data_IF_636802232518
#
_entry.id   IF_636802232518
#
_cell.length_a   1.000
_cell.length_b   1.000
_cell.length_c   1.000
_cell.angle_alpha   90.00
_cell.angle_beta   90.00
_cell.angle_gamma   90.00
#
_symmetry.space_group_name_H-M   'P 1'
#
loop_
_entity.id
_entity.type
_entity.pdbx_description
1 polymer ?
#
# COMPACT_ATOMS: atom_id res chain seq x y z
N UNK A 1 -4.19 -19.05 22.63
CA UNK A 1 -4.11 -19.71 20.81
C UNK A 1 -4.11 -18.34 20.31
N UNK A 2 -2.89 -18.06 20.14
CA UNK A 2 -2.75 -16.59 20.17
C UNK A 2 -2.55 -16.22 18.94
N UNK A 3 -3.17 -15.01 18.93
CA UNK A 3 -2.98 -13.84 17.54
C UNK A 3 -1.53 -12.78 17.25
N UNK A 4 -0.50 -13.56 16.71
CA UNK A 4 0.76 -13.14 16.56
C UNK A 4 0.43 -12.43 14.90
N UNK A 5 0.74 -11.45 14.83
CA UNK A 5 1.09 -10.58 13.79
C UNK A 5 0.54 -9.24 14.28
N UNK A 6 0.18 -8.89 14.53
CA UNK A 6 -0.18 -6.75 14.60
C UNK A 6 1.28 -6.05 15.04
N UNK A 7 1.43 -5.95 14.68
CA UNK A 7 2.61 -4.81 14.86
C UNK A 7 2.19 -3.39 15.22
N UNK A 8 2.03 -3.02 16.41
CA UNK A 8 1.25 -1.68 16.70
C UNK A 8 3.05 -0.95 17.00
N UNK A 9 2.73 0.32 16.63
CA UNK A 9 3.41 1.67 16.82
C UNK A 9 3.00 2.38 17.71
N UNK A 10 3.42 1.73 19.01
CA UNK A 10 3.22 3.30 20.27
C UNK A 10 4.04 4.47 20.20
N UNK A 11 3.30 5.36 20.47
CA UNK A 11 3.71 6.81 20.54
C UNK A 11 3.41 7.03 21.97
N UNK A 12 3.31 7.61 22.83
CA UNK A 12 2.80 8.34 24.41
C UNK A 12 2.08 8.96 23.94
N UNK A 13 0.76 8.07 24.13
CA UNK A 13 -0.52 8.64 24.63
C UNK A 13 -1.88 8.19 22.73
N UNK A 14 -0.93 7.42 22.26
CA UNK A 14 -1.22 7.78 20.81
C UNK A 14 -1.29 6.17 20.13
N UNK A 15 -1.80 4.96 19.93
CA UNK A 15 -1.57 4.03 19.28
C UNK A 15 -1.89 4.14 17.75
N UNK A 16 -1.06 3.60 16.56
CA UNK A 16 -1.03 3.65 15.50
C UNK A 16 -1.20 1.70 15.08
N UNK A 17 -2.46 1.00 15.13
CA UNK A 17 -2.47 0.00 14.72
C UNK A 17 -1.97 -0.41 13.33
N UNK A 18 -1.05 -0.88 13.24
CA UNK A 18 -0.31 -1.50 11.73
C UNK A 18 -1.10 -3.38 12.11
N UNK A 19 -2.07 -3.57 11.44
CA UNK A 19 -2.33 -5.41 11.29
C UNK A 19 -2.01 -5.84 9.94
N UNK A 20 -0.59 -6.47 10.20
CA UNK A 20 0.07 -7.01 8.64
C UNK A 20 -0.35 -8.55 9.89
N UNK A 21 -1.64 -9.52 9.37
CA UNK A 21 -2.43 -10.66 9.16
C UNK A 21 -1.32 -11.26 8.44
N UNK A 22 0.02 -12.38 8.92
CA UNK A 22 0.03 -13.37 8.69
C UNK A 22 -0.97 -15.12 9.19
N UNK A 23 -0.61 -15.87 8.92
CA UNK A 23 -0.22 -17.07 7.68
C UNK A 23 -0.94 -16.43 6.09
N UNK A 24 0.01 -16.06 5.67
CA UNK A 24 -0.02 -16.72 4.08
C UNK A 24 0.50 -18.32 3.77
N UNK A 25 -0.94 -18.96 4.24
CA UNK A 25 -0.50 -20.39 4.05
C UNK A 25 -0.79 -20.51 2.52
N UNK A 26 0.11 -21.30 1.69
CA UNK A 26 0.07 -21.86 0.91
C UNK A 26 -1.87 -22.55 0.60
N UNK A 27 -2.02 -22.64 -0.47
CA UNK A 27 -3.47 -22.81 -0.89
C UNK A 27 -4.77 -22.83 -0.35
N UNK A 28 -5.23 -21.25 -1.04
CA UNK A 28 -6.58 -21.30 -1.92
C UNK A 28 -6.38 -19.66 -2.46
N UNK A 29 -6.57 -19.83 -3.62
CA UNK A 29 -7.43 -18.21 -4.65
C UNK A 29 -7.13 -17.15 -4.33
N UNK A 30 -6.03 -16.72 -4.93
CA UNK A 30 -5.53 -15.18 -5.02
C UNK A 30 -6.73 -14.71 -5.97
N UNK A 31 -7.45 -13.95 -4.68
CA UNK A 31 -8.86 -13.42 -5.62
C UNK A 31 -8.86 -11.77 -5.07
N UNK A 32 -8.09 -10.82 -5.19
CA UNK A 32 -8.46 -9.37 -5.11
C UNK A 32 -8.78 -9.03 -3.72
N UNK A 33 -7.92 -8.97 -2.35
CA UNK A 33 -8.43 -8.43 -1.20
C UNK A 33 -7.61 -7.15 -1.16
N UNK A 34 -8.83 -6.07 -1.31
CA UNK A 34 -7.93 -4.79 -0.50
C UNK A 34 -7.90 -4.90 1.03
N UNK A 35 -6.64 -4.16 1.35
CA UNK A 35 -5.94 -3.93 2.61
C UNK A 35 -6.84 -2.72 2.76
N UNK A 36 -8.16 -2.39 3.60
CA UNK A 36 -7.97 -1.40 4.55
C UNK A 36 -7.64 -1.18 5.86
N UNK A 37 -6.62 -0.75 6.09
CA UNK A 37 -6.43 -0.57 7.85
C UNK A 37 -7.33 0.46 8.65
N UNK A 38 -8.65 -0.59 8.70
CA UNK A 38 -9.52 0.15 9.89
C UNK A 38 -10.35 -0.79 9.47
N UNK A 39 -9.83 -2.17 10.87
CA UNK A 39 -11.14 -3.12 11.52
C UNK A 39 -11.76 -2.54 11.87
N UNK A 40 -12.92 -2.60 11.78
CA UNK A 40 -14.21 -2.34 12.34
C UNK A 40 -14.54 -2.35 14.14
N UNK A 41 -13.06 -3.33 14.54
CA UNK A 41 -13.11 -3.70 15.94
C UNK A 41 -12.41 -2.48 16.92
N UNK A 42 -11.82 -1.69 16.00
CA UNK A 42 -11.04 -0.27 16.46
C UNK A 42 -12.53 1.05 16.86
N UNK A 43 -13.70 0.93 16.12
CA UNK A 43 -14.30 1.96 16.46
C UNK A 43 -15.66 1.43 17.39
N UNK A 44 -15.09 0.38 18.10
CA UNK A 44 -15.94 -0.08 19.22
C UNK A 44 -15.20 -0.17 20.66
N UNK A 45 -14.02 -0.11 20.92
CA UNK A 45 -13.57 -0.72 22.26
C UNK A 45 -13.09 0.56 22.43
N UNK A 46 -13.69 1.84 22.89
CA UNK A 46 -13.85 3.45 23.32
C UNK A 46 -12.02 3.83 23.98
N UNK A 47 -11.72 2.94 23.58
CA UNK A 47 -10.50 3.28 24.05
C UNK A 47 -9.08 3.48 22.97
N UNK A 48 -9.12 3.90 22.58
CA UNK A 48 -8.58 4.64 21.19
C UNK A 48 -8.83 5.42 20.06
N UNK A 49 -9.04 6.42 19.86
CA UNK A 49 -9.36 7.40 18.79
C UNK A 49 -8.36 7.14 17.56
N UNK A 50 -9.16 6.65 16.75
CA UNK A 50 -8.80 6.46 14.80
C UNK A 50 -8.03 7.70 14.30
N UNK A 51 -6.97 8.11 14.50
CA UNK A 51 -6.44 9.31 13.84
C UNK A 51 -6.45 9.49 12.61
N UNK A 52 -6.60 8.12 11.71
CA UNK A 52 -6.44 8.24 10.38
C UNK A 52 -6.54 6.83 9.75
N UNK A 53 -6.42 6.32 8.90
CA UNK A 53 -6.24 4.79 7.85
C UNK A 53 -5.70 5.33 6.55
N UNK A 54 -4.40 4.28 5.92
CA UNK A 54 -4.04 4.29 4.97
C UNK A 54 -4.74 2.92 4.07
N UNK A 55 -4.81 3.28 2.59
CA UNK A 55 -5.59 2.38 2.19
C UNK A 55 -4.23 1.85 1.25
N UNK A 56 -4.39 0.48 0.80
CA UNK A 56 -3.74 -0.28 0.21
C UNK A 56 -3.85 -1.46 -0.27
N UNK A 57 -3.21 -2.12 -0.97
CA UNK A 57 -3.18 -3.58 -1.42
C UNK A 57 -1.97 -4.10 -2.77
N UNK A 58 -2.34 -5.53 -2.73
CA UNK A 58 -1.02 -5.72 -3.72
C UNK A 58 -2.14 -5.92 -4.96
N UNK A 59 -1.20 -5.96 -6.12
CA UNK A 59 -1.53 -6.41 -7.77
C UNK A 59 -2.82 -6.22 -7.42
N UNK A 60 -4.22 -6.40 -8.17
CA UNK A 60 -5.53 -6.35 -8.54
C UNK A 60 -6.11 -5.24 -6.77
N UNK A 61 -5.90 -5.98 -5.73
CA UNK A 61 -6.04 -5.16 -4.50
C UNK A 61 -5.59 -3.77 -4.28
N UNK A 62 -4.25 -3.45 -4.95
CA UNK A 62 -3.84 -2.08 -5.32
C UNK A 62 -4.40 -1.15 -6.38
N UNK A 63 -5.25 -1.69 -7.33
CA UNK A 63 -5.74 -1.01 -8.66
C UNK A 63 -7.01 -0.61 -7.93
N UNK A 64 -7.58 -1.82 -6.58
CA UNK A 64 -9.12 -1.42 -6.12
C UNK A 64 -8.90 -0.48 -5.14
N UNK A 65 -7.95 -0.64 -4.29
CA UNK A 65 -7.84 0.54 -3.33
C UNK A 65 -7.52 1.92 -4.14
N UNK A 66 -6.72 2.24 -5.52
CA UNK A 66 -6.71 3.36 -6.03
C UNK A 66 -7.65 3.55 -6.75
N UNK A 67 -8.95 3.30 -7.05
CA UNK A 67 -9.87 3.29 -7.48
C UNK A 67 -11.04 3.61 -6.33
N UNK A 68 -11.32 3.11 -5.24
CA UNK A 68 -11.79 3.49 -3.85
C UNK A 68 -11.21 5.18 -3.53
N UNK A 69 -9.79 5.27 -3.72
CA UNK A 69 -9.15 6.56 -2.91
C UNK A 69 -9.77 7.81 -3.92
N UNK A 70 -10.06 7.26 -5.66
CA UNK A 70 -10.80 8.53 -6.45
C UNK A 70 -11.35 9.00 -6.18
N UNK A 71 -12.34 8.11 -5.78
CA UNK A 71 -13.89 8.43 -5.62
C UNK A 71 -14.01 9.01 -3.91
N UNK A 72 -13.21 9.29 -3.32
CA UNK A 72 -13.96 9.72 -2.13
C UNK A 72 -13.71 11.25 -2.54
N UNK A 73 -14.66 11.58 -1.80
CA UNK A 73 -14.59 13.26 -2.38
C UNK A 73 -14.31 13.89 -0.88
N UNK A 74 -14.13 15.09 -0.99
CA UNK A 74 -13.10 16.16 0.02
C UNK A 74 -14.13 16.67 0.90
N UNK A 75 -15.25 16.28 1.25
CA UNK A 75 -15.73 16.58 2.63
C UNK A 75 -16.77 15.20 3.25
N UNK A 76 -16.32 13.82 2.63
CA UNK A 76 -16.77 13.10 3.72
C UNK A 76 -16.13 12.28 4.77
N UNK A 77 -15.00 13.05 4.96
CA UNK A 77 -13.72 12.59 5.69
C UNK A 77 -12.54 13.57 6.00
N UNK A 78 -12.65 14.55 6.46
CA UNK A 78 -11.63 15.69 6.69
C UNK A 78 -10.04 14.98 7.25
N UNK A 79 -9.53 14.70 6.53
CA UNK A 79 -8.29 13.73 6.69
C UNK A 79 -8.14 12.35 7.11
N UNK A 80 -9.58 11.91 6.96
CA UNK A 80 -9.89 10.09 7.42
C UNK A 80 -8.71 9.31 6.78
N UNK A 81 -8.45 9.40 5.70
CA UNK A 81 -8.00 8.67 4.50
C UNK A 81 -6.50 9.72 4.76
N UNK A 82 -5.44 8.64 4.71
CA UNK A 82 -3.77 9.24 4.92
C UNK A 82 -2.75 9.41 4.05
N UNK A 83 -3.47 7.86 3.10
CA UNK A 83 -2.54 8.04 1.36
C UNK A 83 -2.64 6.72 1.08
N UNK A 84 -2.20 6.61 0.22
CA UNK A 84 -2.35 4.82 -0.79
C UNK A 84 -0.96 4.46 -0.55
N UNK A 85 -1.12 2.87 -0.67
CA UNK A 85 0.04 1.73 -0.47
C UNK A 85 0.03 0.93 -1.63
N UNK A 86 0.36 1.11 -2.79
CA UNK A 86 0.92 0.14 -3.80
C UNK A 86 1.54 -0.93 -3.98
N UNK A 87 1.22 -2.03 -3.54
CA UNK A 87 2.21 -3.32 -4.04
C UNK A 87 2.12 -4.10 -5.00
N UNK A 88 3.20 -4.26 -5.89
CA UNK A 88 3.14 -4.65 -7.45
C UNK A 88 1.90 -3.92 -8.32
N UNK A 89 1.95 -2.40 -8.18
CA UNK A 89 1.19 -2.27 -9.04
C UNK A 89 0.38 -2.71 -10.27
N UNK A 90 0.04 -3.26 -10.96
CA UNK A 90 -0.41 -4.07 -12.80
C UNK A 90 -0.88 -2.50 -12.98
N UNK A 91 0.30 -2.08 -13.57
CA UNK A 91 0.38 -0.81 -14.25
C UNK A 91 -0.20 -1.08 -15.99
N UNK A 92 0.12 -2.30 -16.46
CA UNK A 92 -0.15 -2.19 -17.88
C UNK A 92 -0.46 -3.97 -17.58
N UNK A 93 -0.97 -4.62 -18.75
CA UNK A 93 -1.07 -5.85 -19.08
C UNK A 93 0.41 -6.24 -19.79
N UNK A 94 0.61 -8.01 -19.39
CA UNK A 94 1.53 -8.55 -19.49
C UNK A 94 2.12 -8.28 -21.31
N UNK A 95 3.23 -8.11 -21.86
CA UNK A 95 2.99 -7.43 -23.45
C UNK A 95 2.13 -6.43 -24.06
N UNK A 96 1.59 -5.86 -22.66
CA UNK A 96 1.09 -4.35 -23.37
C UNK A 96 0.81 -2.80 -22.63
N UNK A 97 2.11 -2.85 -22.83
CA UNK A 97 3.02 -1.46 -22.04
C UNK A 97 2.72 -0.10 -23.22
N UNK A 98 1.50 0.00 -23.95
CA UNK A 98 0.77 0.59 -24.77
C UNK A 98 -0.45 1.06 -24.26
N UNK A 99 -1.09 0.12 -23.11
CA UNK A 99 -2.29 0.60 -22.50
C UNK A 99 -2.38 0.48 -21.14
N UNK A 100 -1.97 1.45 -20.33
CA UNK A 100 -1.52 2.14 -18.95
C UNK A 100 -2.76 1.80 -18.46
N UNK A 101 -2.89 1.44 -17.05
CA UNK A 101 -4.01 1.66 -16.18
C UNK A 101 -3.90 2.78 -15.07
N UNK A 102 -3.34 4.12 -16.02
CA UNK A 102 -2.84 5.14 -14.72
C UNK A 102 -3.90 5.86 -14.49
N UNK A 103 -5.20 5.99 -14.96
CA UNK A 103 -6.18 7.03 -15.38
C UNK A 103 -6.62 7.33 -13.67
N UNK A 104 -7.09 6.68 -12.67
CA UNK A 104 -6.92 6.62 -11.39
C UNK A 104 -5.87 7.25 -10.63
N UNK A 105 -4.33 6.85 -10.92
CA UNK A 105 -3.23 7.66 -10.16
C UNK A 105 -3.47 9.13 -10.37
N UNK A 106 -3.54 9.17 -11.40
CA UNK A 106 -3.96 10.95 -11.91
C UNK A 106 -5.21 11.41 -11.17
N UNK A 107 -5.97 10.91 -10.66
CA UNK A 107 -6.85 11.80 -10.13
C UNK A 107 -6.44 11.67 -8.49
N UNK A 108 -5.90 10.64 -7.61
CA UNK A 108 -5.15 10.98 -6.49
C UNK A 108 -4.35 12.39 -6.31
N UNK A 109 -5.08 12.61 -4.70
CA UNK A 109 -4.30 13.64 -4.59
C UNK A 109 -3.76 13.68 -3.21
N UNK A 110 -3.99 12.25 -2.28
CA UNK A 110 -3.35 11.84 -1.42
C UNK A 110 -1.86 10.99 -1.91
N UNK A 111 -0.88 11.25 -0.63
CA UNK A 111 0.34 10.56 -0.62
C UNK A 111 -0.04 9.32 -1.23
N UNK A 112 0.97 8.75 -2.29
CA UNK A 112 1.20 7.71 -2.68
C UNK A 112 2.33 6.56 -2.45
N UNK A 113 2.64 5.60 -1.60
CA UNK A 113 3.50 4.53 -2.17
C UNK A 113 3.65 3.53 -2.63
N UNK A 114 4.33 3.58 -3.42
CA UNK A 114 4.27 2.55 -4.75
C UNK A 114 5.84 1.67 -4.10
N UNK A 115 5.34 0.29 -3.98
CA UNK A 115 6.18 -1.15 -3.55
C UNK A 115 6.44 -1.62 -5.12
N UNK A 116 7.07 -1.62 -5.63
CA UNK A 116 7.46 -2.85 -6.88
C UNK A 116 8.84 -3.34 -7.78
N UNK A 117 8.52 -4.44 -8.00
CA UNK A 117 9.46 -5.45 -7.98
C UNK A 117 10.90 -4.39 -9.80
N UNK A 118 11.90 -4.39 -9.77
CA UNK A 118 12.31 -4.20 -10.72
C UNK A 118 12.24 -5.11 -11.99
N UNK A 119 12.13 -6.50 -11.77
CA UNK A 119 11.54 -7.21 -12.73
C UNK A 119 10.49 -7.26 -13.16
N UNK A 120 9.24 -6.73 -12.73
CA UNK A 120 7.66 -6.77 -12.87
C UNK A 120 7.23 -6.49 -13.85
N UNK A 121 6.88 -7.34 -15.29
CA UNK A 121 6.10 -8.06 -16.27
C UNK A 121 5.04 -7.13 -16.65
N UNK A 122 4.31 -6.69 -15.51
CA UNK A 122 3.12 -5.17 -15.29
C UNK A 122 3.32 -4.30 -15.02
N UNK A 123 4.78 -4.12 -14.39
CA UNK A 123 5.09 -2.53 -14.41
C UNK A 123 6.19 -2.15 -14.02
N UNK A 124 6.51 -2.08 -15.40
CA UNK A 124 8.13 -1.25 -16.08
C UNK A 124 8.95 -0.13 -15.04
N UNK A 125 9.44 -0.19 -14.65
CA UNK A 125 10.38 0.99 -14.02
C UNK A 125 10.93 2.35 -14.86
N UNK A 126 10.56 2.40 -15.97
CA UNK A 126 10.42 3.65 -16.55
C UNK A 126 9.46 4.02 -16.65
N UNK A 127 8.04 3.26 -17.22
CA UNK A 127 6.62 3.96 -17.60
C UNK A 127 6.24 3.93 -15.80
N UNK A 128 6.80 3.22 -14.92
CA UNK A 128 5.78 4.21 -13.38
C UNK A 128 6.69 5.30 -12.98
N UNK A 129 7.84 5.68 -13.24
CA UNK A 129 8.14 6.59 -12.71
C UNK A 129 7.83 7.64 -13.53
N UNK A 130 7.82 7.51 -14.96
CA UNK A 130 7.01 8.83 -16.02
C UNK A 130 5.53 9.31 -15.26
N UNK A 131 5.28 7.92 -14.96
CA UNK A 131 3.69 7.99 -14.53
C UNK A 131 3.28 8.38 -13.17
N UNK A 132 4.01 8.80 -12.26
CA UNK A 132 4.77 9.27 -10.62
C UNK A 132 4.92 10.65 -11.12
N UNK A 133 5.64 11.24 -12.15
CA UNK A 133 6.20 12.36 -12.40
C UNK A 133 4.98 13.26 -12.71
N UNK A 134 4.17 12.81 -13.19
CA UNK A 134 2.82 13.45 -13.52
C UNK A 134 1.53 12.92 -13.13
N UNK A 135 1.68 12.35 -12.03
CA UNK A 135 0.67 12.62 -10.50
C UNK A 135 0.76 14.19 -9.95
N UNK A 136 -0.40 14.42 -9.82
CA UNK A 136 -0.57 15.47 -8.76
C UNK A 136 -0.04 15.80 -7.17
N UNK A 137 -0.48 14.16 -6.81
CA UNK A 137 -0.49 13.54 -5.50
C UNK A 137 0.96 13.45 -5.01
N UNK A 138 1.61 14.02 -4.20
CA UNK A 138 3.15 13.23 -3.35
C UNK A 138 3.06 11.76 -3.80
N UNK A 139 4.19 11.85 -4.14
CA UNK A 139 4.59 10.12 -4.38
C UNK A 139 6.07 9.35 -4.24
N UNK A 140 6.08 8.43 -3.61
CA UNK A 140 7.34 7.68 -3.55
C UNK A 140 7.58 6.23 -4.15
N UNK A 141 8.92 5.90 -4.92
CA UNK A 141 8.51 4.98 -5.15
C UNK A 141 9.71 3.63 -4.50
N UNK A 142 9.86 2.79 -4.23
CA UNK A 142 10.51 1.69 -3.62
C UNK A 142 10.80 0.66 -4.47
N UNK A 143 11.84 0.26 -5.06
CA UNK A 143 12.19 -0.99 -5.83
C UNK A 143 12.80 -2.00 -5.11
N UNK A 144 12.31 -3.17 -5.62
CA UNK A 144 12.79 -4.20 -4.80
C UNK A 144 13.63 -4.93 -5.54
N UNK A 145 14.81 -4.88 -5.97
CA UNK A 145 15.58 -5.57 -7.11
C UNK A 145 15.27 -6.71 -7.25
N UNK A 146 15.32 -7.01 -8.63
CA UNK A 146 14.91 -8.19 -9.24
C UNK A 146 13.77 -8.87 -8.56
N UNK A 147 12.58 -8.53 -8.10
CA UNK A 147 11.43 -8.77 -7.53
C UNK A 147 10.68 -9.15 -9.02
N UNK A 148 9.96 -9.97 -8.95
CA UNK A 148 8.46 -10.50 -10.09
C UNK A 148 7.52 -10.00 -9.69
N UNK A 149 6.52 -9.69 -10.50
CA UNK A 149 4.81 -8.99 -10.05
C UNK A 149 4.66 -9.94 -8.38
N UNK A 150 5.26 -11.43 -8.00
CA UNK A 150 5.03 -11.84 -7.11
C UNK A 150 5.46 -11.06 -5.56
N UNK A 151 6.48 -10.67 -6.01
CA UNK A 151 7.39 -10.05 -4.65
C UNK A 151 8.48 -11.51 -5.02
N UNK A 152 8.46 -12.70 -5.84
CA UNK A 152 9.96 -13.41 -5.79
C UNK A 152 11.29 -12.70 -6.48
N UNK A 153 12.27 -12.98 -5.85
CA UNK A 153 13.75 -12.54 -6.16
C UNK A 153 14.58 -13.93 -5.98
N UNK A 154 15.25 -14.47 -7.19
CA UNK A 154 15.61 -15.54 -6.82
C UNK A 154 16.97 -15.11 -5.84
N UNK A 155 16.85 -16.27 -5.35
CA UNK A 155 18.20 -16.48 -4.33
C UNK A 155 18.14 -15.61 -2.89
N UNK A 156 16.88 -14.79 -3.08
CA UNK A 156 16.39 -14.22 -1.35
C UNK A 156 15.46 -15.44 -0.98
N UNK A 157 14.98 -15.07 0.28
CA UNK A 157 13.92 -15.45 0.72
C UNK A 157 12.24 -15.38 0.76
N UNK A 158 11.48 -15.42 0.87
CA UNK A 158 10.19 -14.58 0.57
C UNK A 158 10.21 -13.76 1.90
N UNK A 159 9.96 -14.34 3.12
CA UNK A 159 10.34 -13.70 4.78
C UNK A 159 11.38 -12.46 4.22
N UNK A 160 12.25 -12.72 3.87
CA UNK A 160 13.27 -11.50 4.04
C UNK A 160 12.77 -10.50 3.09
N UNK A 161 12.29 -10.79 1.47
CA UNK A 161 12.02 -9.60 0.56
C UNK A 161 10.19 -9.32 1.79
N UNK A 162 9.52 -9.88 1.93
CA UNK A 162 8.10 -9.34 3.01
C UNK A 162 8.74 -8.07 3.90
N UNK A 163 9.72 -8.80 4.76
CA UNK A 163 10.35 -8.11 5.86
C UNK A 163 10.74 -6.81 5.08
N UNK A 164 11.70 -6.71 4.56
CA UNK A 164 11.57 -5.24 3.59
C UNK A 164 10.59 -4.38 3.01
N UNK A 165 9.72 -4.80 2.13
CA UNK A 165 8.50 -4.41 1.90
C UNK A 165 7.93 -3.98 3.02
N UNK A 166 7.50 -3.96 4.37
CA UNK A 166 7.22 -4.12 5.47
C UNK A 166 7.94 -2.92 6.40
N UNK A 167 9.59 -2.59 6.18
CA UNK A 167 9.69 -2.10 6.67
C UNK A 167 9.52 -0.55 6.16
N UNK A 168 9.67 -0.40 4.71
CA UNK A 168 9.60 0.43 3.55
C UNK A 168 8.10 1.26 3.88
N UNK A 169 7.30 0.52 4.13
CA UNK A 169 5.74 0.76 4.01
C UNK A 169 5.53 1.27 5.81
N UNK A 170 6.49 0.95 6.69
CA UNK A 170 6.06 1.52 8.13
C UNK A 170 7.40 2.68 8.38
N UNK A 171 8.05 2.44 7.17
CA UNK A 171 8.89 4.29 7.78
C UNK A 171 8.18 5.36 6.83
N UNK A 172 7.72 5.02 5.17
CA UNK A 172 6.84 5.86 4.78
C UNK A 172 5.65 6.47 5.72
N UNK A 173 4.81 5.35 6.33
CA UNK A 173 3.89 5.96 7.13
C UNK A 173 3.95 6.62 8.37
N UNK A 174 5.30 6.61 9.01
CA UNK A 174 6.00 7.33 9.79
C UNK A 174 5.91 9.21 9.20
N UNK A 175 6.93 8.79 8.19
CA UNK A 175 7.45 10.43 6.91
C UNK A 175 6.09 11.09 7.00
N UNK A 176 4.70 10.11 6.68
CA UNK A 176 3.68 10.68 6.32
C UNK A 176 3.01 11.78 7.34
N UNK A 177 2.59 10.47 8.65
CA UNK A 177 2.40 11.16 9.73
C UNK A 177 3.44 12.09 10.80
N UNK A 178 4.23 12.39 10.52
CA UNK A 178 4.84 13.39 10.92
C UNK A 178 5.27 14.44 10.39
N UNK A 179 4.61 14.53 8.70
CA UNK A 179 4.19 16.12 7.96
C UNK A 179 3.36 16.82 8.41
N UNK A 180 2.22 15.93 9.46
CA UNK A 180 0.47 16.59 9.87
C UNK A 180 1.08 17.17 10.73
N UNK A 181 2.20 17.37 11.73
CA UNK A 181 2.39 17.89 12.83
C UNK A 181 3.35 19.30 12.73
N UNK A 182 3.74 19.78 11.22
CA UNK A 182 4.20 21.05 11.14
C UNK A 182 3.28 22.00 10.52
#
# INVERSE_FOLDING_TARGET
>A
MDAEGCTSVKRAGEEVLVSANPPFTTESSFQGDVLCFSDNYLKTSGEYKLAGVFLGGRSMGSRAAASVMCHIEPGDADNFVRGLICISYPLHHPKQQHKLRDEDLFRIKDPVLFVSGSADEMCEKNLLEKVAQKMQAPNKIHWIEKASHSMAVKGRSTNDVFKEINTQILFWIQEITEMDKK
#
